data_IF_321346889450
#
_entry.id   IF_321346889450
#
_cell.length_a   1.000
_cell.length_b   1.000
_cell.length_c   1.000
_cell.angle_alpha   90.00
_cell.angle_beta   90.00
_cell.angle_gamma   90.00
#
_symmetry.space_group_name_H-M   'P 1'
#
loop_
_entity.id
_entity.type
_entity.pdbx_description
1 polymer ?
#
# COMPACT_ATOMS: atom_id res chain seq x y z
N UNK A 1 13.29 -15.04 8.83
CA UNK A 1 12.72 -14.68 7.78
C UNK A 1 11.71 -12.96 8.22
N UNK A 2 12.66 -11.95 8.46
CA UNK A 2 11.85 -10.05 9.01
C UNK A 2 12.20 -9.61 8.10
N UNK A 3 11.13 -9.27 6.69
CA UNK A 3 11.87 -8.39 5.92
C UNK A 3 10.87 -7.09 7.19
N UNK A 4 11.75 -6.39 6.92
CA UNK A 4 12.55 -5.71 7.73
C UNK A 4 11.76 -4.25 6.63
N UNK A 5 10.72 -3.33 7.46
CA UNK A 5 10.08 -2.23 6.53
C UNK A 5 11.19 -1.58 5.55
N UNK A 6 11.04 -1.11 4.62
CA UNK A 6 12.46 -0.37 3.98
C UNK A 6 12.31 0.99 4.37
N UNK A 7 13.39 1.63 5.03
CA UNK A 7 12.96 3.00 5.42
C UNK A 7 12.75 3.77 4.45
N UNK A 8 11.76 4.20 3.53
CA UNK A 8 11.19 4.78 3.01
C UNK A 8 10.88 6.58 3.21
N UNK A 9 11.02 7.12 2.55
CA UNK A 9 10.99 8.39 2.06
C UNK A 9 10.20 9.11 0.94
N UNK A 10 9.85 8.12 -0.28
CA UNK A 10 10.25 8.87 -1.30
C UNK A 10 9.29 7.10 -2.29
N UNK A 11 8.46 7.13 -1.96
CA UNK A 11 7.46 5.73 -2.63
C UNK A 11 6.13 6.25 -3.13
N UNK A 12 5.43 6.62 -1.78
CA UNK A 12 4.01 6.67 -1.37
C UNK A 12 3.38 7.86 -1.41
N UNK A 13 2.45 8.33 -2.31
CA UNK A 13 1.89 9.79 -2.93
C UNK A 13 1.02 9.59 -1.64
N UNK A 14 0.85 11.03 -0.36
CA UNK A 14 0.36 11.76 0.57
C UNK A 14 -1.01 12.16 -0.26
N UNK A 15 -1.96 12.08 -0.38
CA UNK A 15 -3.32 12.66 -0.60
C UNK A 15 -4.53 12.48 0.50
N UNK A 16 -4.85 13.69 0.87
CA UNK A 16 -5.96 14.09 1.86
C UNK A 16 -5.93 12.94 3.18
N UNK A 17 -4.70 13.22 3.48
CA UNK A 17 -3.75 12.54 4.69
C UNK A 17 -3.56 10.66 4.72
N UNK A 18 -4.39 10.63 3.58
CA UNK A 18 -4.29 8.86 3.08
C UNK A 18 -2.93 8.60 2.39
N UNK A 19 -1.91 7.75 2.74
CA UNK A 19 -0.77 7.10 2.09
C UNK A 19 -1.35 6.19 0.43
N UNK A 20 -1.10 6.76 -0.75
CA UNK A 20 -1.55 5.67 -1.95
C UNK A 20 -0.48 5.33 -2.06
N UNK A 21 -0.59 3.88 -2.49
CA UNK A 21 0.28 2.71 -3.13
C UNK A 21 0.24 3.30 -5.03
N UNK A 22 1.15 3.52 -5.44
CA UNK A 22 1.53 3.65 -7.00
C UNK A 22 0.71 2.32 -7.81
N UNK A 23 1.42 1.28 -7.37
CA UNK A 23 1.01 0.18 -8.35
C UNK A 23 -0.31 -0.18 -8.38
N UNK A 24 -0.70 -0.27 -7.08
CA UNK A 24 -2.83 -0.77 -7.28
C UNK A 24 -3.45 0.16 -6.77
N UNK A 25 -3.01 1.47 -6.49
CA UNK A 25 -4.04 2.51 -5.88
C UNK A 25 -4.73 2.45 -4.60
N UNK A 26 -4.33 1.65 -3.93
CA UNK A 26 -4.61 1.67 -2.44
C UNK A 26 -4.49 3.09 -1.39
N UNK A 27 -5.28 3.63 -1.14
CA UNK A 27 -4.80 4.46 -0.27
C UNK A 27 -4.80 3.86 1.73
N UNK A 28 -4.07 4.14 2.22
CA UNK A 28 -4.10 3.38 3.69
C UNK A 28 -3.91 4.74 4.63
N UNK A 29 -4.17 5.05 5.53
CA UNK A 29 -3.79 5.76 6.58
C UNK A 29 -2.35 5.90 7.73
N UNK A 30 -1.78 4.78 7.19
CA UNK A 30 -0.75 4.62 8.01
C UNK A 30 0.53 4.58 6.95
N UNK A 31 1.02 4.96 6.79
CA UNK A 31 2.24 5.17 5.83
C UNK A 31 2.87 4.01 5.66
N UNK A 32 3.28 3.16 7.01
CA UNK A 32 3.72 1.51 6.37
C UNK A 32 2.77 0.33 6.18
N UNK A 33 1.23 0.75 5.95
CA UNK A 33 0.26 -0.39 5.36
C UNK A 33 0.79 0.19 4.20
N UNK A 34 0.58 1.57 3.24
CA UNK A 34 1.09 1.96 1.67
C UNK A 34 2.53 1.06 1.38
N UNK A 35 3.42 1.00 2.37
CA UNK A 35 4.72 0.76 2.17
C UNK A 35 4.38 -0.94 2.10
N UNK A 36 4.36 -1.75 3.04
CA UNK A 36 3.89 -3.05 2.36
C UNK A 36 2.97 -3.55 1.82
N UNK A 37 2.32 -2.38 1.11
CA UNK A 37 1.40 -3.04 -0.54
C UNK A 37 1.83 -2.62 -1.62
N UNK A 38 2.77 -1.99 -1.29
CA UNK A 38 4.06 -1.64 -2.14
C UNK A 38 4.63 -2.67 -2.79
N UNK A 39 5.50 -3.11 -1.44
CA UNK A 39 6.71 -4.18 -1.70
C UNK A 39 5.73 -5.67 -1.90
N UNK A 40 4.91 -5.69 -1.52
CA UNK A 40 3.61 -6.84 -1.81
C UNK A 40 3.59 -6.76 -3.35
N UNK A 41 3.11 -5.67 -3.85
CA UNK A 41 2.98 -5.85 -5.14
C UNK A 41 4.31 -5.52 -6.14
N UNK A 42 5.05 -5.42 -6.08
CA UNK A 42 6.57 -5.46 -6.85
C UNK A 42 6.86 -6.57 -6.52
N UNK A 43 6.66 -7.48 -5.77
CA UNK A 43 7.11 -8.90 -5.55
C UNK A 43 6.25 -9.94 -6.02
N UNK A 44 4.64 -10.12 -5.57
CA UNK A 44 3.89 -10.81 -5.82
C UNK A 44 2.89 -10.69 -7.34
N UNK A 45 3.01 -9.00 -8.00
CA UNK A 45 2.50 -8.65 -8.73
C UNK A 45 1.04 -9.00 -8.44
N UNK A 46 0.44 -8.61 -6.97
CA UNK A 46 -0.78 -9.15 -6.83
C UNK A 46 -0.75 -8.52 -5.36
N UNK A 47 -2.23 -8.05 -4.81
CA UNK A 47 -2.51 -7.70 -3.76
C UNK A 47 -2.78 -8.21 -2.48
N UNK A 48 -2.31 -8.25 -1.40
CA UNK A 48 -2.75 -9.14 -0.22
C UNK A 48 -3.60 -8.52 0.16
N UNK A 49 -4.50 -9.39 0.38
CA UNK A 49 -6.03 -9.36 0.84
C UNK A 49 -5.97 -8.58 2.21
N UNK A 50 -4.66 -9.45 3.35
CA UNK A 50 -4.47 -8.82 4.60
C UNK A 50 -4.19 -7.45 4.59
N UNK A 51 -3.61 -6.97 3.60
CA UNK A 51 -2.96 -5.09 3.17
C UNK A 51 -4.28 -4.29 2.85
N UNK A 52 -5.22 -5.06 2.09
CA UNK A 52 -6.00 -4.51 1.28
C UNK A 52 -7.18 -4.56 2.67
N UNK A 53 -6.93 -5.27 3.46
CA UNK A 53 -8.08 -5.05 4.56
C UNK A 53 -8.01 -3.85 5.57
N UNK A 54 -7.01 -3.30 5.38
CA UNK A 54 -6.24 -2.09 6.38
C UNK A 54 -6.84 -0.78 5.08
N UNK A 55 -6.62 -1.31 4.06
CA UNK A 55 -7.06 0.17 3.40
C UNK A 55 -8.05 1.05 3.39
N UNK A 56 -8.08 2.48 3.85
CA UNK A 56 -8.56 3.29 4.37
C UNK A 56 -9.34 3.79 2.73
N UNK A 57 -8.61 3.61 1.83
CA UNK A 57 -9.77 4.11 0.31
C UNK A 57 -9.12 3.15 -0.61
N UNK A 58 -10.32 2.36 -1.38
CA UNK A 58 -10.00 1.56 -2.25
C UNK A 58 -10.08 2.09 -3.83
N UNK A 59 -9.35 1.82 -4.60
CA UNK A 59 -9.24 2.43 -5.83
C UNK A 59 -11.15 1.73 -6.79
N UNK A 60 -11.58 2.33 -6.32
CA UNK A 60 -13.10 2.05 -7.13
C UNK A 60 -13.00 0.37 -7.81
N UNK A 61 -12.63 -0.79 -6.62
CA UNK A 61 -12.70 -1.68 -7.27
C UNK A 61 -13.96 -2.11 -7.23
N UNK A 62 -14.58 -2.38 -9.04
CA UNK A 62 -15.85 -3.23 -9.45
C UNK A 62 -15.01 -4.46 -8.98
N UNK A 63 -15.64 -5.26 -8.26
CA UNK A 63 -15.01 -6.61 -7.75
C UNK A 63 -16.07 -7.44 -8.81
#
# INVERSE_FOLDING_TARGET
MILAPPSVSDMTKKVNDLYLCEECGLGYRERAWAEKCEMWCKTHKSCSLEIMSHAAKAPNLKL
#
